data_IF_153437407104
#
_entry.id   IF_153437407104
#
_cell.length_a   1.000
_cell.length_b   1.000
_cell.length_c   1.000
_cell.angle_alpha   90.00
_cell.angle_beta   90.00
_cell.angle_gamma   90.00
#
_symmetry.space_group_name_H-M   'P 1'
#
loop_
_entity.id
_entity.type
_entity.pdbx_description
1 polymer ?
#
# COMPACT_ATOMS: atom_id res chain seq x y z
N UNK A 1 -35.59 -27.77 32.58
CA UNK A 1 -34.66 -27.90 31.85
C UNK A 1 -34.05 -27.17 30.32
N UNK A 2 -35.66 -25.92 30.49
CA UNK A 2 -35.34 -25.52 28.71
C UNK A 2 -34.67 -23.76 28.52
N UNK A 3 -33.98 -23.51 29.52
CA UNK A 3 -33.13 -22.52 29.43
C UNK A 3 -31.77 -22.10 28.93
N UNK A 4 -31.24 -23.48 28.56
CA UNK A 4 -29.89 -23.85 28.19
C UNK A 4 -29.70 -24.11 26.27
N UNK A 5 -30.82 -24.58 25.95
CA UNK A 5 -31.49 -24.75 24.56
C UNK A 5 -31.51 -23.81 23.78
N UNK A 6 -32.62 -22.59 24.40
CA UNK A 6 -32.49 -21.24 23.73
C UNK A 6 -31.54 -20.78 23.36
N UNK A 7 -30.86 -20.13 24.45
CA UNK A 7 -29.45 -19.99 24.58
C UNK A 7 -28.56 -20.04 23.09
N UNK A 8 -28.38 -21.63 22.63
CA UNK A 8 -27.79 -22.54 22.41
C UNK A 8 -28.50 -22.21 20.59
N UNK A 9 -29.54 -22.02 20.22
CA UNK A 9 -30.48 -21.77 19.35
C UNK A 9 -30.30 -20.38 19.26
N UNK A 10 -30.14 -20.22 19.75
CA UNK A 10 -29.97 -18.39 19.65
C UNK A 10 -28.25 -17.99 19.16
N UNK A 11 -27.50 -18.51 19.39
CA UNK A 11 -26.09 -18.33 19.82
C UNK A 11 -26.07 -18.97 18.10
N UNK A 12 -26.48 -19.78 17.72
CA UNK A 12 -26.48 -20.47 16.60
C UNK A 12 -27.40 -19.70 14.87
N UNK A 13 -28.41 -19.45 15.35
CA UNK A 13 -28.98 -18.26 14.33
C UNK A 13 -27.57 -16.97 14.39
N UNK A 14 -27.46 -16.93 15.29
CA UNK A 14 -26.26 -15.43 14.85
C UNK A 14 -24.65 -15.96 13.95
N UNK A 15 -24.85 -17.25 13.82
CA UNK A 15 -23.28 -17.81 13.14
C UNK A 15 -23.35 -17.31 11.64
N UNK A 16 -24.52 -17.32 11.03
CA UNK A 16 -25.24 -17.09 9.56
C UNK A 16 -24.72 -15.85 9.44
N UNK A 17 -25.44 -14.70 10.16
CA UNK A 17 -24.98 -13.09 9.59
C UNK A 17 -23.33 -13.12 9.63
N UNK A 18 -22.57 -13.59 11.17
CA UNK A 18 -21.78 -13.09 11.11
C UNK A 18 -20.54 -13.63 10.26
N UNK A 19 -20.69 -14.82 9.44
CA UNK A 19 -20.00 -15.49 8.81
C UNK A 19 -20.15 -14.38 7.01
N UNK A 20 -21.54 -13.93 6.91
CA UNK A 20 -21.31 -13.36 5.72
C UNK A 20 -20.88 -12.26 6.24
N UNK A 21 -20.76 -11.40 6.97
CA UNK A 21 -19.93 -10.59 7.72
C UNK A 21 -18.40 -10.11 7.47
N UNK A 22 -18.13 -11.60 8.25
CA UNK A 22 -17.00 -12.12 8.26
C UNK A 22 -15.95 -11.96 6.84
N UNK A 23 -16.91 -12.67 5.62
CA UNK A 23 -16.24 -12.89 4.23
C UNK A 23 -16.82 -11.50 3.78
N UNK A 24 -17.42 -10.67 3.86
CA UNK A 24 -17.52 -9.33 3.57
C UNK A 24 -16.24 -8.36 3.97
N UNK A 25 -16.02 -7.76 5.17
CA UNK A 25 -14.95 -7.84 5.33
C UNK A 25 -13.30 -8.51 5.47
N UNK A 26 -13.50 -9.52 5.21
CA UNK A 26 -12.01 -9.95 4.82
C UNK A 26 -11.97 -9.69 3.29
N UNK A 27 -13.38 -9.96 2.38
CA UNK A 27 -12.87 -9.25 0.82
C UNK A 27 -13.14 -8.05 0.58
N UNK A 28 -13.55 -6.72 1.46
CA UNK A 28 -13.37 -5.86 1.79
C UNK A 28 -11.76 -5.31 2.40
N UNK A 29 -11.39 -6.02 3.09
CA UNK A 29 -9.68 -5.63 3.70
C UNK A 29 -8.75 -5.96 2.39
N UNK A 30 -9.19 -7.20 1.74
CA UNK A 30 -7.88 -7.96 0.55
C UNK A 30 -8.57 -6.39 -0.50
N UNK A 31 -10.07 -6.34 -0.67
CA UNK A 31 -9.70 -5.33 -1.79
C UNK A 31 -8.94 -3.99 -1.51
N UNK A 32 -9.28 -3.54 -0.42
CA UNK A 32 -8.27 -2.56 0.29
C UNK A 32 -7.26 -2.44 0.14
N UNK A 33 -6.55 -3.60 -0.07
CA UNK A 33 -5.18 -3.67 0.69
C UNK A 33 -4.22 -4.33 -0.66
N UNK A 34 -4.98 -4.76 -1.79
CA UNK A 34 -4.08 -5.13 -2.95
C UNK A 34 -4.54 -4.61 -4.24
N UNK A 35 -5.58 -3.90 -4.68
CA UNK A 35 -6.14 -3.14 -5.22
C UNK A 35 -5.62 -1.43 -4.91
N UNK A 36 -5.41 -1.40 -3.86
CA UNK A 36 -4.83 -0.12 -3.13
C UNK A 36 -6.00 0.88 -3.52
N UNK A 37 -5.68 1.81 -3.02
CA UNK A 37 -6.32 3.06 -3.27
C UNK A 37 -6.09 3.19 -4.49
N UNK A 38 -7.44 3.38 -5.39
CA UNK A 38 -7.09 3.51 -6.82
C UNK A 38 -6.59 4.55 -7.34
N UNK A 39 -6.02 4.79 -8.59
CA UNK A 39 -4.90 5.92 -9.01
C UNK A 39 -5.57 6.86 -8.51
N UNK A 40 -6.35 7.48 -8.92
CA UNK A 40 -7.58 8.55 -8.54
C UNK A 40 -7.17 8.91 -6.78
N UNK A 41 -7.65 8.18 -6.02
CA UNK A 41 -7.53 8.27 -5.23
C UNK A 41 -6.17 8.62 -3.96
N UNK A 42 -5.06 8.19 -4.83
CA UNK A 42 -3.67 8.39 -4.36
C UNK A 42 -3.22 9.52 -5.24
N UNK A 43 -3.81 9.66 -6.61
CA UNK A 43 -3.64 11.35 -6.89
C UNK A 43 -4.12 12.66 -5.95
N UNK A 44 -5.35 12.12 -5.23
CA UNK A 44 -5.75 12.99 -4.62
C UNK A 44 -5.63 13.34 -2.71
N UNK A 45 -4.41 11.91 -2.64
CA UNK A 45 -4.08 12.02 -1.07
C UNK A 45 -2.78 13.37 -1.36
N UNK A 46 -1.90 12.73 -2.34
CA UNK A 46 -0.98 13.74 -2.85
C UNK A 46 -0.97 14.84 -2.65
N UNK A 47 -2.14 15.13 -4.13
CA UNK A 47 -2.76 16.93 -3.93
C UNK A 47 -3.56 17.19 -2.59
N UNK A 48 -3.07 16.56 -1.30
CA UNK A 48 -3.63 17.35 0.09
C UNK A 48 -5.27 17.32 0.27
N UNK A 49 -5.65 16.78 -0.48
CA UNK A 49 -7.55 16.78 -0.62
C UNK A 49 -7.95 15.85 0.47
N UNK A 50 -7.34 15.26 0.76
CA UNK A 50 -7.99 13.55 1.21
C UNK A 50 -6.99 13.13 2.28
N UNK A 51 -6.94 12.95 3.89
CA UNK A 51 -6.34 12.86 5.17
C UNK A 51 -5.83 11.40 4.91
N UNK A 52 -4.24 12.05 5.35
CA UNK A 52 -3.09 10.95 5.41
C UNK A 52 -3.83 9.71 6.12
N UNK A 53 -4.26 9.65 7.15
CA UNK A 53 -5.13 8.47 8.14
C UNK A 53 -5.83 7.55 6.99
N UNK A 54 -6.15 7.38 5.64
CA UNK A 54 -7.22 7.32 4.79
C UNK A 54 -6.10 5.61 4.47
N UNK A 55 -4.56 5.56 4.34
CA UNK A 55 -3.91 4.67 4.53
C UNK A 55 -4.01 3.36 5.81
N UNK A 56 -4.88 3.76 6.56
CA UNK A 56 -5.06 3.16 7.73
C UNK A 56 -6.61 1.83 7.51
N UNK A 57 -7.34 2.54 6.26
CA UNK A 57 -8.65 2.06 6.45
C UNK A 57 -8.66 0.35 6.18
N UNK A 58 -7.57 -0.57 4.85
CA UNK A 58 -7.49 -1.54 5.28
C UNK A 58 -6.62 -2.15 7.02
N UNK A 59 -6.55 -2.10 7.05
CA UNK A 59 -5.59 -2.76 8.24
C UNK A 59 -6.64 -2.32 9.39
N UNK A 60 -7.40 -1.50 9.20
CA UNK A 60 -8.73 -1.12 10.29
C UNK A 60 -9.82 -2.27 10.31
N UNK A 61 -9.95 -2.02 8.64
CA UNK A 61 -11.19 -3.40 8.40
C UNK A 61 -10.75 -4.88 8.70
N UNK A 62 -10.00 -4.90 8.31
CA UNK A 62 -8.92 -6.47 8.51
C UNK A 62 -8.94 -6.90 10.20
N UNK A 63 -8.77 -5.43 10.93
CA UNK A 63 -8.85 -5.49 12.66
C UNK A 63 -10.11 -5.98 13.02
N UNK A 64 -11.10 -5.00 12.50
CA UNK A 64 -12.53 -5.40 13.10
C UNK A 64 -12.89 -7.21 12.80
N UNK A 65 -12.62 -7.65 11.52
CA UNK A 65 -12.84 -8.78 11.04
C UNK A 65 -12.19 -9.57 11.84
N UNK A 66 -10.66 -9.94 12.34
CA UNK A 66 -10.36 -10.43 13.20
C UNK A 66 -10.79 -10.47 14.68
N UNK A 67 -11.19 -9.38 14.50
CA UNK A 67 -11.82 -9.36 16.20
C UNK A 67 -13.43 -10.21 16.28
N UNK A 68 -14.34 -9.84 15.35
CA UNK A 68 -15.04 -10.90 14.80
C UNK A 68 -14.83 -12.49 15.08
N UNK A 69 -13.95 -12.54 13.67
CA UNK A 69 -13.61 -14.00 13.73
C UNK A 69 -12.88 -15.00 15.03
N UNK A 70 -12.24 -14.01 15.90
CA UNK A 70 -11.97 -14.60 16.61
C UNK A 70 -12.87 -14.85 18.10
N UNK A 71 -13.93 -13.83 18.23
CA UNK A 71 -14.84 -14.07 19.13
C UNK A 71 -15.40 -15.73 18.77
N UNK A 72 -15.59 -15.54 17.15
CA UNK A 72 -16.80 -16.39 16.99
C UNK A 72 -15.59 -18.23 16.79
N UNK A 73 -14.42 -17.99 16.72
CA UNK A 73 -13.98 -19.68 16.84
C UNK A 73 -13.60 -20.13 18.56
N UNK A 74 -13.27 -18.94 19.45
CA UNK A 74 -13.56 -18.92 20.81
C UNK A 74 -14.67 -19.44 21.72
N UNK A 75 -15.63 -19.23 20.81
CA UNK A 75 -17.40 -19.68 21.28
C UNK A 75 -17.48 -21.05 20.99
N UNK A 76 -16.76 -21.79 19.60
CA UNK A 76 -17.22 -23.17 19.22
C UNK A 76 -16.08 -23.94 20.13
N UNK A 77 -14.67 -23.48 20.69
CA UNK A 77 -13.92 -23.94 21.04
C UNK A 77 -14.53 -24.08 22.61
N UNK A 78 -14.97 -23.08 22.95
CA UNK A 78 -16.10 -23.43 24.49
C UNK A 78 -16.91 -24.53 23.94
N UNK A 79 -17.69 -24.42 22.53
CA UNK A 79 -18.75 -25.54 22.87
C UNK A 79 -18.12 -26.66 22.25
N UNK A 80 -16.63 -27.17 22.71
CA UNK A 80 -16.15 -28.45 22.66
C UNK A 80 -16.45 -29.14 20.40
N UNK A 81 -16.76 -27.80 20.39
CA UNK A 81 -17.39 -28.20 18.54
C UNK A 81 -16.00 -27.62 17.55
N UNK A 82 -15.06 -27.78 18.30
CA UNK A 82 -13.40 -27.24 17.51
C UNK A 82 -12.51 -27.21 18.09
N UNK A 83 -11.40 -27.76 17.36
CA UNK A 83 -9.57 -27.81 18.18
C UNK A 83 -9.46 -26.69 18.56
N UNK A 84 -8.85 -26.20 20.04
CA UNK A 84 -8.63 -25.02 20.42
C UNK A 84 -7.06 -24.38 19.58
N UNK A 85 -6.20 -25.87 19.71
CA UNK A 85 -4.79 -25.54 19.04
C UNK A 85 -5.43 -24.65 17.38
N UNK A 86 -5.84 -25.16 16.68
CA UNK A 86 -6.46 -24.89 15.43
C UNK A 86 -6.92 -23.47 15.37
N UNK A 87 -8.06 -23.52 16.01
CA UNK A 87 -7.96 -21.30 16.48
C UNK A 87 -7.18 -20.61 16.89
N UNK A 88 -6.42 -21.04 17.66
CA UNK A 88 -4.74 -20.44 18.78
C UNK A 88 -4.00 -20.51 17.09
N UNK A 89 -3.72 -21.00 16.61
CA UNK A 89 -2.89 -20.66 15.43
C UNK A 89 -3.62 -20.24 14.67
N UNK A 90 -5.17 -19.91 14.09
CA UNK A 90 -5.53 -19.06 13.31
C UNK A 90 -5.90 -18.08 13.54
N UNK A 91 -5.94 -17.46 14.79
CA UNK A 91 -6.22 -16.46 15.18
C UNK A 91 -4.78 -15.62 15.44
N UNK A 92 -3.09 -16.22 16.04
CA UNK A 92 -2.41 -15.94 16.11
C UNK A 92 -1.44 -15.56 14.82
N UNK A 93 -1.92 -16.29 12.95
CA UNK A 93 -1.94 -15.91 12.07
C UNK A 93 -2.16 -14.22 11.23
N UNK A 94 -3.75 -14.58 12.40
CA UNK A 94 -4.10 -13.30 11.44
C UNK A 94 -3.68 -11.89 12.46
N UNK A 95 -3.19 -12.20 13.56
CA UNK A 95 -2.73 -10.99 14.58
C UNK A 95 -1.47 -10.86 13.67
N UNK A 96 -0.39 -11.84 13.09
CA UNK A 96 0.64 -11.78 12.27
C UNK A 96 0.43 -10.96 10.96
N UNK A 97 -0.61 -11.23 10.18
CA UNK A 97 -1.02 -10.54 9.01
C UNK A 97 -1.06 -8.71 9.64
N UNK A 98 -2.08 -8.62 10.31
CA UNK A 98 -2.30 -7.34 10.50
C UNK A 98 -1.28 -6.75 11.18
N UNK A 99 -0.29 -7.39 11.87
CA UNK A 99 0.86 -6.48 12.34
C UNK A 99 1.74 -6.35 10.98
N UNK A 100 1.63 -7.11 9.91
CA UNK A 100 2.34 -6.94 9.01
C UNK A 100 1.58 -5.36 8.26
N UNK A 101 0.28 -5.60 8.07
CA UNK A 101 -0.73 -4.64 7.09
C UNK A 101 -0.06 -3.14 8.18
N UNK A 102 0.01 -3.41 9.05
CA UNK A 102 0.15 -2.41 9.87
C UNK A 102 1.52 -1.33 9.93
N UNK A 103 2.49 -2.47 9.57
CA UNK A 103 3.49 -1.79 9.34
C UNK A 103 3.78 -1.21 8.01
N UNK A 104 3.37 -1.77 7.46
CA UNK A 104 3.29 -1.68 5.79
C UNK A 104 2.80 -0.27 5.90
N UNK A 105 1.56 -0.29 6.66
CA UNK A 105 0.92 0.78 6.38
C UNK A 105 1.50 2.78 6.85
N UNK A 106 2.45 2.08 7.86
CA UNK A 106 3.16 2.99 8.58
C UNK A 106 4.29 3.38 7.49
N UNK A 107 4.49 2.58 7.14
CA UNK A 107 5.61 2.85 5.71
C UNK A 107 5.36 3.96 5.21
N UNK A 108 3.92 3.32 4.53
CA UNK A 108 3.41 4.19 3.02
C UNK A 108 3.09 5.64 3.96
N UNK A 109 2.45 5.75 5.27
CA UNK A 109 2.30 7.40 6.04
C UNK A 109 3.25 7.81 5.93
N UNK A 110 5.16 7.69 6.41
CA UNK A 110 6.00 7.79 6.70
C UNK A 110 6.25 8.80 5.00
N UNK A 111 6.08 7.91 3.78
CA UNK A 111 6.21 7.98 2.59
C UNK A 111 5.74 9.36 2.42
N UNK A 112 4.31 9.48 2.62
CA UNK A 112 3.43 10.39 2.35
C UNK A 112 4.00 11.68 2.69
N UNK A 113 4.84 11.97 4.08
CA UNK A 113 5.16 12.63 5.07
C UNK A 113 6.74 13.25 4.74
N UNK A 114 7.30 12.53 3.46
CA UNK A 114 8.37 12.99 2.83
C UNK A 114 7.90 13.42 1.56
N UNK A 115 8.72 14.98 1.49
CA UNK A 115 8.75 15.68 0.15
C UNK A 115 9.02 14.50 -0.67
N UNK A 116 8.25 14.14 -1.70
CA UNK A 116 8.09 12.50 -2.86
C UNK A 116 9.35 13.13 -3.08
N UNK A 117 10.68 12.50 -3.05
CA UNK A 117 11.49 13.27 -3.01
C UNK A 117 12.24 14.22 -4.00
N UNK A 118 11.89 15.16 -3.64
CA UNK A 118 11.63 16.47 -4.10
C UNK A 118 12.23 16.38 -5.67
N UNK A 119 12.13 16.36 -6.40
CA UNK A 119 12.47 15.84 -7.53
C UNK A 119 13.56 16.63 -8.35
N UNK A 120 14.78 16.05 -7.63
CA UNK A 120 16.01 16.48 -7.58
C UNK A 120 16.01 17.21 -8.97
N UNK A 121 16.18 18.37 -9.03
CA UNK A 121 16.31 19.58 -9.90
C UNK A 121 17.56 18.98 -10.88
N UNK A 122 17.34 18.37 -12.29
CA UNK A 122 18.33 17.77 -12.98
C UNK A 122 18.72 18.60 -13.72
N UNK A 123 17.71 20.22 -14.17
CA UNK A 123 18.92 21.27 -15.26
C UNK A 123 20.09 21.63 -14.08
N UNK A 124 20.31 21.76 -13.03
CA UNK A 124 21.77 21.65 -12.56
C UNK A 124 22.59 20.98 -12.90
N UNK A 125 22.05 19.60 -12.86
CA UNK A 125 22.96 18.90 -13.18
C UNK A 125 23.52 18.56 -15.08
N UNK A 126 22.81 18.67 -15.25
CA UNK A 126 22.84 19.02 -16.79
C UNK A 126 23.38 20.32 -17.61
N UNK A 127 23.92 21.40 -16.81
CA UNK A 127 24.14 22.28 -16.80
C UNK A 127 26.10 22.71 -16.27
N UNK A 128 26.11 21.21 -15.26
CA UNK A 128 27.38 21.09 -14.70
C UNK A 128 28.39 20.94 -15.74
N UNK A 129 29.58 21.61 -15.59
CA UNK A 129 30.82 20.97 -16.40
C UNK A 129 31.46 20.60 -16.44
N UNK A 130 31.27 19.15 -15.69
CA UNK A 130 31.46 17.76 -16.08
C UNK A 130 31.03 17.06 -16.54
N UNK A 131 31.60 16.35 -17.75
CA UNK A 131 30.39 15.58 -18.23
C UNK A 131 30.10 14.19 -17.62
N UNK A 132 30.61 13.58 -17.05
CA UNK A 132 30.21 12.33 -16.06
C UNK A 132 28.54 13.01 -15.60
N UNK A 133 28.74 14.25 -14.88
CA UNK A 133 27.10 14.15 -14.54
C UNK A 133 26.18 14.79 -14.90
N UNK A 134 27.08 15.42 -16.53
CA UNK A 134 25.69 15.86 -17.43
C UNK A 134 25.39 14.30 -17.95
N UNK A 135 26.19 13.67 -18.52
CA UNK A 135 25.48 12.02 -18.81
C UNK A 135 24.77 11.23 -17.69
N UNK A 136 25.18 11.16 -16.45
CA UNK A 136 23.93 10.98 -15.61
C UNK A 136 22.75 11.52 -15.12
N UNK A 137 22.85 12.50 -15.02
CA UNK A 137 21.90 13.45 -15.46
C UNK A 137 20.65 13.38 -16.76
N UNK A 138 21.03 12.76 -17.78
CA UNK A 138 20.25 12.05 -19.11
C UNK A 138 19.75 10.81 -18.83
N UNK A 139 20.63 9.99 -18.30
CA UNK A 139 20.44 8.65 -17.62
C UNK A 139 19.13 8.76 -16.68
N UNK A 140 19.33 9.74 -15.68
CA UNK A 140 18.45 9.66 -14.86
C UNK A 140 17.24 10.24 -15.16
N UNK A 141 17.24 10.95 -16.35
CA UNK A 141 15.84 12.34 -16.56
C UNK A 141 15.22 10.72 -17.64
N UNK A 142 15.97 9.80 -18.30
CA UNK A 142 15.19 8.90 -19.09
C UNK A 142 14.06 7.71 -18.31
N UNK A 143 14.35 7.56 -17.09
CA UNK A 143 13.13 7.18 -16.08
C UNK A 143 11.87 7.99 -15.25
N UNK A 144 12.15 9.32 -15.90
CA UNK A 144 11.19 10.50 -15.43
C UNK A 144 10.26 10.79 -16.21
N UNK A 145 8.66 11.22 -16.10
CA UNK A 145 7.61 11.48 -17.04
C UNK A 145 8.33 12.48 -18.14
N UNK A 146 7.35 11.90 -19.22
CA UNK A 146 7.63 12.80 -20.54
C UNK A 146 7.41 13.85 -20.31
N UNK A 147 6.67 14.65 -19.18
CA UNK A 147 6.52 16.36 -19.44
C UNK A 147 7.62 17.06 -18.32
N UNK A 148 8.75 16.24 -17.52
CA UNK A 148 9.78 16.39 -16.97
C UNK A 148 10.55 17.95 -17.56
N UNK A 149 10.63 19.17 -16.83
CA UNK A 149 10.91 20.41 -17.99
C UNK A 149 12.09 20.27 -18.21
N UNK A 150 13.57 19.17 -17.63
CA UNK A 150 14.81 19.51 -17.99
C UNK A 150 14.57 18.57 -19.39
N UNK A 151 13.86 18.30 -19.69
CA UNK A 151 13.86 17.46 -21.43
C UNK A 151 14.85 18.24 -22.77
N UNK A 152 13.74 19.20 -22.73
CA UNK A 152 14.58 20.26 -23.71
C UNK A 152 15.51 20.80 -23.53
N UNK A 153 16.40 20.40 -22.55
CA UNK A 153 17.74 20.96 -22.16
C UNK A 153 18.62 19.42 -22.43
N UNK A 154 18.19 18.01 -21.99
CA UNK A 154 18.89 17.46 -22.43
C UNK A 154 18.86 17.03 -24.22
N UNK A 155 17.85 17.29 -24.86
CA UNK A 155 17.85 17.70 -26.46
C UNK A 155 18.76 18.35 -27.05
N UNK A 156 18.97 19.67 -26.43
CA UNK A 156 20.04 20.08 -26.91
C UNK A 156 21.51 19.22 -26.29
N UNK A 157 21.80 19.28 -25.13
CA UNK A 157 22.77 18.15 -25.24
C UNK A 157 23.23 17.32 -26.04
N UNK A 158 22.44 16.35 -26.59
CA UNK A 158 21.98 14.81 -27.58
C UNK A 158 23.16 15.91 -28.92
N UNK A 159 22.54 16.78 -29.07
CA UNK A 159 23.18 17.53 -30.54
C UNK A 159 24.05 17.91 -30.54
N UNK A 160 24.76 19.03 -29.61
CA UNK A 160 25.41 19.59 -29.41
C UNK A 160 26.41 19.51 -28.43
N UNK A 161 26.17 18.57 -27.35
CA UNK A 161 27.58 18.10 -26.04
C UNK A 161 28.86 17.97 -26.97
N UNK A 162 29.81 18.76 -26.34
CA UNK A 162 31.02 18.43 -26.55
C UNK A 162 31.58 16.78 -26.67
N UNK A 163 30.97 16.18 -25.11
CA UNK A 163 31.42 14.82 -25.41
C UNK A 163 30.35 13.90 -25.88
N UNK A 164 30.93 12.95 -26.43
CA UNK A 164 30.03 11.95 -27.58
C UNK A 164 29.39 10.89 -26.33
N UNK A 165 29.98 10.67 -24.87
CA UNK A 165 29.30 10.27 -23.76
C UNK A 165 27.78 10.38 -23.56
N UNK A 166 28.44 12.26 -23.52
CA UNK A 166 26.48 12.30 -23.35
C UNK A 166 25.85 12.59 -24.70
N UNK A 167 26.12 12.58 -25.36
CA UNK A 167 25.74 12.87 -26.54
C UNK A 167 24.28 11.76 -26.85
N UNK A 168 24.99 10.35 -26.63
CA UNK A 168 24.60 9.31 -26.84
C UNK A 168 23.89 8.95 -25.57
N UNK A 169 24.38 9.26 -24.21
CA UNK A 169 23.11 9.23 -23.19
C UNK A 169 21.65 10.39 -23.20
N UNK A 170 21.78 11.25 -23.71
CA UNK A 170 21.24 12.23 -23.96
C UNK A 170 20.37 11.49 -25.08
N UNK A 171 20.54 11.42 -25.94
CA UNK A 171 19.66 10.82 -27.04
C UNK A 171 18.76 9.76 -26.63
N UNK A 172 18.75 8.74 -25.65
CA UNK A 172 17.84 8.18 -24.72
C UNK A 172 17.01 8.59 -24.90
N UNK A 173 17.06 9.54 -24.19
CA UNK A 173 15.86 10.54 -23.44
C UNK A 173 15.06 10.78 -24.66
N UNK A 174 13.69 9.88 -24.18
CA UNK A 174 12.19 10.12 -25.21
C UNK A 174 11.76 11.44 -25.41
#
# INVERSE_FOLDING_TARGET
MPRRALKVARALAFIRPLRLLSWGLLVLSVVLSTAGLPEWARARITSGQWPRLLVYLGPAAFAAFLLGFSVYRFALVRARRYNAAKAFLQVGLGFLVLAFMVATARQRHAALGMPRRAAVDLRPLLDDPRPELRAVACEALAHRPKDDPARPRAAALAESDPDPRVRAACARVP
#
